data_IF_463501852544
#
_entry.id   IF_463501852544
#
_cell.length_a   1.000
_cell.length_b   1.000
_cell.length_c   1.000
_cell.angle_alpha   90.00
_cell.angle_beta   90.00
_cell.angle_gamma   90.00
#
_symmetry.space_group_name_H-M   'P 1'
#
loop_
_entity.id
_entity.type
_entity.pdbx_description
1 polymer ?
#
# COMPACT_ATOMS: atom_id res chain seq x y z
N UNK A 1 45.03 56.59 6.54
CA UNK A 1 45.49 55.39 5.80
C UNK A 1 44.21 54.37 6.18
N UNK A 2 43.74 54.10 7.08
CA UNK A 2 41.95 53.30 7.56
C UNK A 2 41.31 53.05 5.96
N UNK A 3 41.02 54.17 5.56
CA UNK A 3 39.82 54.32 4.47
C UNK A 3 40.38 53.17 3.03
N UNK A 4 42.12 53.01 3.17
CA UNK A 4 42.18 52.82 1.43
C UNK A 4 42.22 51.30 1.88
N UNK A 5 42.04 50.76 2.50
CA UNK A 5 41.94 49.02 3.30
C UNK A 5 40.01 48.61 3.46
N UNK A 6 39.55 49.50 4.01
CA UNK A 6 38.33 49.15 3.93
C UNK A 6 37.51 49.44 2.98
N UNK A 7 37.78 50.29 2.22
CA UNK A 7 36.50 50.39 1.17
C UNK A 7 36.97 49.48 -0.25
N UNK A 8 38.01 48.74 -0.31
CA UNK A 8 38.08 47.34 -1.16
C UNK A 8 37.64 46.49 -0.70
N UNK A 9 37.55 45.97 0.26
CA UNK A 9 36.81 45.30 1.31
C UNK A 9 35.02 45.55 1.18
N UNK A 10 34.83 46.19 1.26
CA UNK A 10 32.85 46.72 1.37
C UNK A 10 32.72 46.39 -0.18
N UNK A 11 33.30 46.74 -0.87
CA UNK A 11 33.15 46.68 -2.31
C UNK A 11 32.93 44.87 -2.42
N UNK A 12 33.96 44.21 -2.39
CA UNK A 12 33.80 42.80 -2.36
C UNK A 12 32.90 42.14 -1.85
N UNK A 13 32.93 42.87 -0.26
CA UNK A 13 31.25 42.23 -0.12
C UNK A 13 29.70 42.21 -0.73
N UNK A 14 30.07 43.90 -1.19
CA UNK A 14 28.77 44.57 -1.79
C UNK A 14 28.85 43.22 -3.53
N UNK A 15 29.59 43.02 -4.15
CA UNK A 15 29.49 42.00 -5.38
C UNK A 15 29.19 40.90 -5.00
N UNK A 16 29.71 40.64 -3.82
CA UNK A 16 29.56 38.83 -3.36
C UNK A 16 27.29 39.01 -2.76
N UNK A 17 27.32 39.63 -2.28
CA UNK A 17 25.68 39.87 -2.13
C UNK A 17 25.00 40.22 -3.16
N UNK A 18 25.21 41.18 -4.52
CA UNK A 18 24.69 41.15 -5.06
C UNK A 18 24.76 40.08 -6.18
N UNK A 19 25.92 39.18 -6.51
CA UNK A 19 26.11 37.88 -6.66
C UNK A 19 24.33 36.63 -6.59
N UNK A 20 24.81 36.82 -4.74
CA UNK A 20 24.17 36.19 -4.07
C UNK A 20 22.30 36.37 -4.44
N UNK A 21 22.20 37.50 -4.38
CA UNK A 21 20.77 38.32 -4.80
C UNK A 21 20.01 37.47 -5.67
N UNK A 22 21.11 37.72 -7.18
CA UNK A 22 20.71 37.17 -8.22
C UNK A 22 20.83 35.27 -8.40
N UNK A 23 21.47 34.89 -7.30
CA UNK A 23 21.14 32.91 -7.15
C UNK A 23 19.56 33.02 -6.73
N UNK A 24 19.56 33.90 -5.75
CA UNK A 24 18.42 33.67 -5.29
C UNK A 24 17.13 34.10 -5.90
N UNK A 25 16.83 35.02 -6.20
CA UNK A 25 16.09 35.32 -7.47
C UNK A 25 15.62 34.05 -8.44
N UNK A 26 17.07 33.79 -9.13
CA UNK A 26 16.99 32.86 -10.14
C UNK A 26 16.08 31.12 -9.42
N UNK A 27 16.22 31.39 -7.85
CA UNK A 27 16.04 29.95 -7.84
C UNK A 27 14.51 30.17 -7.32
N UNK A 28 13.60 31.23 -7.06
CA UNK A 28 12.33 31.30 -6.45
C UNK A 28 12.02 31.43 -7.89
N UNK A 29 12.53 31.83 -9.10
CA UNK A 29 11.80 31.95 -9.91
C UNK A 29 11.26 30.34 -10.99
N UNK A 30 12.26 29.25 -10.43
CA UNK A 30 12.39 28.13 -10.61
C UNK A 30 11.35 27.54 -9.79
N UNK A 31 11.37 28.05 -8.39
CA UNK A 31 10.50 27.57 -7.73
C UNK A 31 9.13 27.24 -8.14
N UNK A 32 9.01 28.92 -8.39
CA UNK A 32 7.62 29.42 -8.44
C UNK A 32 6.79 29.05 -10.07
N UNK A 33 8.06 29.16 -11.30
CA UNK A 33 7.74 28.08 -12.22
C UNK A 33 7.59 26.86 -12.57
N UNK A 34 8.00 26.36 -11.59
CA UNK A 34 8.37 24.64 -11.59
C UNK A 34 7.40 23.69 -10.89
N UNK A 35 7.23 22.79 -10.63
CA UNK A 35 5.95 21.97 -10.25
C UNK A 35 5.54 22.26 -8.63
N UNK A 36 6.89 23.42 -8.01
CA UNK A 36 6.19 23.35 -6.82
C UNK A 36 4.72 24.63 -6.79
N UNK A 37 5.25 25.82 -7.37
CA UNK A 37 4.09 26.83 -7.84
C UNK A 37 3.40 26.23 -8.72
N UNK A 38 3.35 25.08 -9.27
CA UNK A 38 1.97 24.51 -9.84
C UNK A 38 1.37 23.94 -8.87
N UNK A 39 1.96 22.89 -7.55
CA UNK A 39 0.88 22.20 -6.84
C UNK A 39 0.50 23.32 -5.74
N UNK A 40 0.95 24.08 -5.45
CA UNK A 40 0.04 25.31 -4.75
C UNK A 40 -1.34 25.95 -5.33
N UNK A 41 -1.18 25.39 -6.75
CA UNK A 41 -3.04 25.94 -7.38
C UNK A 41 -3.78 24.69 -7.15
N UNK A 42 -3.25 23.83 -6.25
CA UNK A 42 -4.12 22.96 -5.91
C UNK A 42 -4.38 22.16 -5.23
N UNK A 43 -3.01 22.48 -4.28
CA UNK A 43 -3.00 21.76 -2.49
C UNK A 43 -2.92 23.16 -1.80
N UNK A 44 -4.22 22.30 -0.81
CA UNK A 44 -4.35 23.39 0.20
C UNK A 44 -5.00 22.66 1.84
N UNK A 45 -4.47 23.24 2.49
CA UNK A 45 -4.33 23.23 4.23
C UNK A 45 -5.92 23.30 4.87
N UNK A 46 -6.66 22.46 5.46
CA UNK A 46 -7.65 22.88 5.76
C UNK A 46 -7.22 22.39 7.40
N UNK A 47 -7.20 23.40 8.21
CA UNK A 47 -7.10 23.19 9.36
C UNK A 47 -8.78 22.96 10.54
N UNK A 48 -8.93 21.90 10.83
CA UNK A 48 -10.40 21.49 11.44
C UNK A 48 -9.93 21.62 13.07
N UNK A 49 -10.01 22.42 13.96
CA UNK A 49 -9.82 22.12 15.69
C UNK A 49 -8.26 22.10 16.01
N UNK A 50 -7.47 21.00 15.65
CA UNK A 50 -6.08 20.45 15.97
C UNK A 50 -5.68 20.15 14.93
N UNK A 51 -6.52 19.16 13.91
CA UNK A 51 -5.57 18.36 12.73
C UNK A 51 -5.98 19.11 11.22
N UNK A 52 -4.45 18.99 11.00
CA UNK A 52 -4.32 19.75 9.63
C UNK A 52 -4.76 18.57 8.66
N UNK A 53 -5.42 18.89 7.52
CA UNK A 53 -5.51 17.91 6.49
C UNK A 53 -5.34 18.90 5.27
N UNK A 54 -4.34 18.32 4.76
CA UNK A 54 -3.69 18.20 3.10
C UNK A 54 -4.75 18.01 2.00
N UNK A 55 -5.40 18.74 1.23
CA UNK A 55 -6.16 18.65 0.15
C UNK A 55 -5.95 18.95 -1.25
N UNK A 56 -5.75 17.86 -1.89
CA UNK A 56 -5.30 18.20 -3.54
C UNK A 56 -7.07 18.56 -3.96
N UNK A 57 -6.83 19.72 -4.76
CA UNK A 57 -8.25 20.11 -5.66
C UNK A 57 -7.95 20.20 -7.40
N UNK A 58 -9.12 19.54 -7.64
CA UNK A 58 -8.96 19.58 -8.90
C UNK A 58 -7.86 18.95 -10.40
N UNK A 59 -7.18 18.14 -9.04
CA UNK A 59 -6.66 17.09 -9.71
C UNK A 59 -6.63 15.23 -9.44
N UNK A 60 -5.54 14.46 -9.84
CA UNK A 60 -5.45 13.28 -9.60
C UNK A 60 -4.05 12.92 -8.59
N UNK A 61 -4.36 12.02 -7.48
CA UNK A 61 -3.36 11.70 -7.15
C UNK A 61 -2.84 10.50 -7.86
N UNK A 62 -1.54 10.11 -7.69
CA UNK A 62 -0.72 9.13 -8.90
C UNK A 62 0.38 8.59 -8.01
N UNK A 63 0.60 7.57 -8.22
CA UNK A 63 1.78 6.88 -7.41
C UNK A 63 2.63 5.83 -7.84
N UNK A 64 3.09 5.85 -8.72
CA UNK A 64 3.98 4.96 -9.54
C UNK A 64 5.14 4.34 -8.72
N UNK A 65 5.62 3.10 -9.26
CA UNK A 65 7.00 2.91 -9.48
C UNK A 65 8.00 3.20 -10.43
N UNK A 66 7.68 3.87 -11.29
CA UNK A 66 8.92 4.51 -12.42
C UNK A 66 9.67 3.71 -12.97
N UNK A 67 8.95 2.38 -13.21
CA UNK A 67 9.41 1.36 -14.22
C UNK A 67 8.19 1.45 -15.67
N UNK A 68 7.19 2.07 -15.05
CA UNK A 68 6.44 2.11 -16.87
C UNK A 68 5.96 1.31 -16.93
N UNK A 69 5.52 0.27 -16.32
CA UNK A 69 4.72 -1.14 -16.06
C UNK A 69 4.48 -1.51 -15.01
N UNK A 70 2.69 -1.48 -14.62
CA UNK A 70 1.99 -1.61 -13.25
C UNK A 70 2.59 -3.64 -12.62
N UNK A 71 2.57 -4.15 -13.58
CA UNK A 71 2.96 -5.71 -13.54
C UNK A 71 5.03 -5.47 -12.54
N UNK A 72 5.46 -4.51 -12.54
CA UNK A 72 6.79 -4.70 -12.44
C UNK A 72 6.61 -4.14 -10.77
N UNK A 73 7.53 -4.41 -9.58
CA UNK A 73 7.77 -4.85 -8.43
C UNK A 73 9.49 -4.09 -7.87
N UNK A 74 9.29 -3.06 -6.98
CA UNK A 74 10.40 -2.96 -6.91
C UNK A 74 10.67 -1.74 -5.77
N UNK A 75 9.65 -2.46 -4.72
CA UNK A 75 8.87 -1.50 -3.46
C UNK A 75 8.45 -0.12 -3.52
N UNK A 76 8.64 0.59 -4.51
CA UNK A 76 8.25 1.62 -4.94
C UNK A 76 6.48 1.44 -5.13
N UNK A 77 5.97 2.92 -5.79
CA UNK A 77 4.24 3.09 -5.83
C UNK A 77 3.33 2.58 -5.05
N UNK A 78 3.65 2.53 -3.52
CA UNK A 78 2.70 1.96 -2.77
C UNK A 78 2.00 3.45 -2.27
N UNK A 79 0.78 3.68 -1.49
CA UNK A 79 0.27 4.20 -0.98
C UNK A 79 -0.01 3.57 0.77
N UNK A 80 0.66 4.21 1.66
CA UNK A 80 0.51 3.50 2.59
C UNK A 80 -0.32 5.11 3.99
N UNK A 81 -1.04 4.09 4.73
CA UNK A 81 -1.79 4.96 5.73
C UNK A 81 -1.30 4.49 7.39
N UNK A 82 -1.04 5.12 8.23
CA UNK A 82 -0.02 4.42 9.23
C UNK A 82 1.45 4.43 8.98
N UNK A 83 2.07 3.72 10.02
CA UNK A 83 3.59 3.76 10.50
C UNK A 83 3.96 2.16 9.34
N UNK A 84 3.31 1.65 8.82
CA UNK A 84 3.58 0.26 8.92
C UNK A 84 4.77 -0.52 9.22
N UNK A 85 4.53 -0.56 10.78
CA UNK A 85 5.47 -1.51 11.77
C UNK A 85 5.71 -3.23 10.89
N UNK A 86 7.16 -3.24 11.19
CA UNK A 86 7.71 -4.50 10.33
C UNK A 86 7.24 -5.76 11.77
N UNK A 87 7.39 -6.90 10.94
CA UNK A 87 7.29 -7.50 11.78
C UNK A 87 8.31 -7.96 13.13
N UNK A 88 8.39 -8.67 13.91
CA UNK A 88 9.43 -9.08 15.28
C UNK A 88 10.39 -9.64 15.29
N UNK A 89 9.48 -10.66 14.48
CA UNK A 89 9.88 -12.11 14.24
C UNK A 89 9.82 -12.67 12.47
N UNK A 90 10.56 -13.05 11.81
CA UNK A 90 10.30 -13.96 10.45
C UNK A 90 10.54 -13.06 9.52
N UNK A 91 10.57 -13.66 8.44
CA UNK A 91 10.93 -12.56 7.27
C UNK A 91 10.15 -11.43 7.09
N UNK A 92 10.87 -10.06 7.09
CA UNK A 92 10.13 -8.48 5.88
C UNK A 92 10.15 -8.92 5.31
N UNK A 93 9.41 -9.40 3.88
CA UNK A 93 8.71 -9.14 2.41
C UNK A 93 8.05 -8.18 2.15
N UNK A 94 8.93 -7.03 1.51
CA UNK A 94 8.08 -5.68 1.28
C UNK A 94 8.71 -5.45 -0.28
N UNK A 95 8.84 -6.30 -1.36
CA UNK A 95 9.28 -6.00 -1.99
C UNK A 95 8.35 -5.32 -3.61
N UNK A 96 6.97 -5.38 -3.18
CA UNK A 96 5.74 -5.09 -4.03
C UNK A 96 5.37 -3.88 -3.98
N UNK A 97 4.54 -3.47 -5.35
CA UNK A 97 4.51 -1.73 -5.94
C UNK A 97 3.32 -1.53 -6.10
N UNK A 98 2.71 -1.02 -6.28
CA UNK A 98 1.28 -0.51 -6.41
C UNK A 98 0.07 -0.66 -5.65
N UNK A 99 0.55 -1.04 -3.97
CA UNK A 99 -0.48 -1.63 -3.21
C UNK A 99 -1.25 -0.57 -2.14
N UNK A 100 -2.02 -0.39 -2.06
CA UNK A 100 -2.69 -0.17 -0.69
C UNK A 100 -2.81 -1.01 0.86
N UNK A 101 -1.70 -0.28 1.70
CA UNK A 101 -1.08 -0.63 2.87
C UNK A 101 -1.34 0.12 4.22
N UNK A 102 -2.56 -0.54 5.19
CA UNK A 102 -3.25 0.12 5.89
C UNK A 102 -2.98 -0.83 7.24
N UNK A 103 -2.29 -0.33 8.49
CA UNK A 103 -2.30 -1.18 9.73
C UNK A 103 -0.45 -1.74 9.71
N UNK A 104 -0.46 -3.14 10.45
CA UNK A 104 1.07 -3.41 10.91
C UNK A 104 1.03 -4.75 10.50
N UNK A 105 2.84 -5.02 10.34
CA UNK A 105 3.12 -6.21 10.44
C UNK A 105 2.75 -6.89 8.83
N UNK A 106 2.88 -6.37 7.95
CA UNK A 106 1.79 -6.79 6.57
C UNK A 106 3.37 -7.21 5.85
N UNK A 107 3.21 -8.33 5.04
CA UNK A 107 4.06 -8.64 4.14
C UNK A 107 3.19 -8.34 2.43
N UNK A 108 4.06 -7.89 1.76
CA UNK A 108 3.39 -7.85 0.76
C UNK A 108 4.61 -7.42 -0.92
N UNK A 109 4.65 -8.75 -1.65
CA UNK A 109 5.77 -9.04 -2.94
C UNK A 109 5.26 -8.42 -4.30
N UNK A 110 3.87 -8.70 -4.05
CA UNK A 110 3.28 -8.55 -5.31
C UNK A 110 2.64 -7.26 -5.63
N UNK A 111 1.74 -7.22 -6.74
CA UNK A 111 1.39 -5.77 -7.15
C UNK A 111 -0.54 -5.88 -7.05
N UNK A 112 -0.70 -4.62 -6.94
CA UNK A 112 -2.02 -4.37 -7.01
C UNK A 112 -3.14 -5.23 -5.72
N UNK A 113 -2.65 -4.81 -4.48
CA UNK A 113 -2.96 -5.70 -3.78
C UNK A 113 -3.67 -4.89 -2.53
N UNK A 114 -4.55 -4.75 -1.83
CA UNK A 114 -4.80 -3.60 -0.72
C UNK A 114 -4.72 -4.87 0.57
N UNK A 115 -3.96 -4.32 1.31
CA UNK A 115 -3.81 -4.48 2.83
C UNK A 115 -4.37 -4.24 4.06
N UNK A 116 -4.84 -4.69 4.99
CA UNK A 116 -5.20 -3.91 6.10
C UNK A 116 -5.33 -5.08 7.09
N UNK A 117 -5.23 -4.36 8.71
CA UNK A 117 -5.20 -5.67 9.79
C UNK A 117 -4.06 -5.80 10.50
N UNK A 118 -3.52 -6.58 10.96
CA UNK A 118 -2.50 -7.55 11.33
C UNK A 118 -2.02 -8.35 10.95
N UNK A 119 -0.71 -8.21 10.47
CA UNK A 119 0.48 -9.38 10.25
C UNK A 119 -0.49 -10.19 9.03
N UNK A 120 -0.62 -9.41 7.75
CA UNK A 120 -1.11 -10.34 6.66
C UNK A 120 -0.20 -10.43 5.90
N UNK A 121 0.11 -11.31 4.90
CA UNK A 121 0.48 -11.41 3.36
C UNK A 121 -0.57 -11.43 2.09
N UNK A 122 0.22 -10.54 1.31
CA UNK A 122 -0.21 -10.56 -0.06
C UNK A 122 0.76 -11.02 -1.23
N UNK A 123 1.05 -11.58 -1.21
CA UNK A 123 1.68 -13.25 -2.01
C UNK A 123 1.85 -13.14 -3.69
N UNK A 124 0.13 -13.28 -3.83
CA UNK A 124 -0.33 -13.17 -5.38
C UNK A 124 -0.88 -11.29 -5.61
N UNK A 125 -0.68 -11.05 -7.10
CA UNK A 125 -0.86 -10.30 -7.78
C UNK A 125 -2.82 -9.84 -7.67
N UNK A 126 -3.21 -8.90 -7.88
CA UNK A 126 -4.53 -8.21 -7.20
C UNK A 126 -5.23 -8.90 -5.60
N UNK A 127 -4.04 -8.93 -4.99
CA UNK A 127 -4.63 -9.55 -3.67
C UNK A 127 -5.18 -8.73 -2.93
N UNK A 128 -6.35 -8.98 -2.41
CA UNK A 128 -7.21 -7.91 -1.04
C UNK A 128 -7.23 -8.88 0.42
N UNK A 129 -6.86 -8.37 0.98
CA UNK A 129 -7.45 -8.48 3.02
C UNK A 129 -7.74 -7.66 3.52
N UNK A 130 -8.93 -7.44 3.26
CA UNK A 130 -9.70 -5.87 4.15
C UNK A 130 -10.05 -5.76 5.31
N UNK A 131 -9.38 -6.80 6.24
CA UNK A 131 -8.95 -7.33 7.61
C UNK A 131 -8.48 -8.34 7.64
N UNK A 132 -8.53 -8.70 9.11
CA UNK A 132 -7.94 -10.02 9.77
C UNK A 132 -6.82 -10.31 10.28
N UNK A 133 -6.26 -11.54 10.67
CA UNK A 133 -4.62 -11.64 11.59
C UNK A 133 -4.21 -12.91 10.55
N UNK A 134 -2.96 -12.60 10.31
CA UNK A 134 -2.00 -13.73 9.63
C UNK A 134 -3.03 -14.77 8.50
N UNK A 135 -3.28 -13.98 7.60
CA UNK A 135 -4.35 -14.23 6.34
C UNK A 135 -3.50 -13.96 5.57
N UNK A 136 -3.08 -15.24 4.50
CA UNK A 136 -2.28 -14.95 3.24
C UNK A 136 -3.09 -15.42 2.01
N UNK A 137 -3.29 -14.35 1.20
CA UNK A 137 -3.55 -14.13 -0.03
C UNK A 137 -2.12 -14.63 -0.97
N UNK A 138 -2.23 -16.16 -1.05
CA UNK A 138 -1.54 -16.70 -1.87
C UNK A 138 -1.15 -16.32 -3.56
N UNK A 139 -2.80 -16.64 -4.22
CA UNK A 139 -2.76 -16.52 -5.14
C UNK A 139 -3.74 -15.27 -6.39
N UNK A 140 -3.59 -15.44 -7.57
CA UNK A 140 -4.29 -14.26 -7.92
C UNK A 140 -5.27 -14.00 -7.03
N UNK A 141 -6.43 -12.61 -7.54
CA UNK A 141 -7.07 -12.14 -7.63
C UNK A 141 -8.17 -12.74 -6.08
N UNK A 142 -7.47 -13.02 -4.61
CA UNK A 142 -8.06 -13.68 -3.71
C UNK A 142 -8.61 -12.44 -2.90
N UNK A 143 -9.73 -12.77 -2.57
CA UNK A 143 -10.50 -11.71 -1.90
C UNK A 143 -10.70 -12.49 -0.13
N UNK A 144 -9.93 -11.85 1.13
CA UNK A 144 -10.69 -11.98 2.21
C UNK A 144 -10.74 -10.83 3.02
N UNK A 145 -12.17 -11.22 3.27
CA UNK A 145 -13.13 -10.25 4.04
C UNK A 145 -13.14 -9.66 5.53
N UNK A 146 -12.37 -10.81 6.38
CA UNK A 146 -11.80 -10.66 8.08
C UNK A 146 -11.32 -12.64 8.45
N UNK A 147 -11.53 -12.72 9.34
CA UNK A 147 -10.70 -13.89 10.24
C UNK A 147 -9.47 -14.22 10.67
N UNK A 148 -8.97 -15.33 10.66
CA UNK A 148 -7.44 -15.47 11.35
C UNK A 148 -6.76 -16.67 10.18
N UNK A 149 -5.62 -16.49 9.88
CA UNK A 149 -4.78 -17.72 9.13
C UNK A 149 -6.03 -18.25 8.35
N UNK A 150 -6.44 -17.64 7.32
CA UNK A 150 -6.83 -17.65 6.06
C UNK A 150 -5.44 -18.09 5.05
N UNK A 151 -5.32 -19.09 4.19
CA UNK A 151 -4.57 -19.23 3.21
C UNK A 151 -5.54 -19.86 1.92
N UNK A 152 -5.69 -18.69 1.24
CA UNK A 152 -6.37 -18.54 -0.42
C UNK A 152 -4.91 -18.57 -1.32
N UNK A 153 -4.83 -20.25 -1.56
CA UNK A 153 -3.97 -20.82 -2.63
C UNK A 153 -4.55 -21.11 -3.86
N UNK A 154 -5.81 -20.76 -4.02
CA UNK A 154 -6.59 -20.64 -5.43
C UNK A 154 -7.20 -19.20 -5.65
N UNK A 155 -6.62 -19.56 -7.23
CA UNK A 155 -6.92 -18.11 -7.83
C UNK A 155 -8.69 -18.07 -7.44
N UNK A 156 -8.94 -16.46 -7.54
CA UNK A 156 -10.11 -15.78 -7.48
C UNK A 156 -11.11 -16.76 -6.08
N UNK A 157 -10.05 -17.14 -5.23
CA UNK A 157 -10.94 -17.57 -3.97
C UNK A 157 -11.45 -16.14 -3.45
N UNK A 158 -12.69 -16.90 -2.29
CA UNK A 158 -12.92 -15.55 -1.72
C UNK A 158 -13.45 -15.80 -0.06
N UNK A 159 -12.72 -15.05 0.42
CA UNK A 159 -12.81 -15.80 2.16
C UNK A 159 -13.18 -14.56 3.34
N UNK A 160 -14.49 -14.92 3.63
CA UNK A 160 -15.10 -14.06 4.56
C UNK A 160 -15.02 -14.03 6.32
N UNK A 161 -14.93 -14.59 6.71
CA UNK A 161 -14.90 -14.96 7.87
C UNK A 161 -14.57 -16.53 8.11
N UNK A 162 -14.19 -16.51 9.75
CA UNK A 162 -13.49 -18.15 10.01
C UNK A 162 -11.79 -18.15 10.95
N UNK A 163 -11.91 -19.35 11.10
CA UNK A 163 -10.66 -19.36 11.27
C UNK A 163 -9.79 -20.30 10.20
N UNK A 164 -8.58 -20.45 9.54
CA UNK A 164 -7.31 -21.59 8.93
C UNK A 164 -8.01 -21.81 8.08
N UNK A 165 -9.41 -21.49 6.89
CA UNK A 165 -9.76 -21.72 6.03
C UNK A 165 -8.96 -21.30 4.74
N UNK A 166 -8.84 -22.70 3.99
CA UNK A 166 -8.31 -22.02 2.53
C UNK A 166 -8.15 -23.49 1.27
N UNK A 167 -7.32 -23.96 0.71
CA UNK A 167 -7.51 -24.73 -0.28
C UNK A 167 -6.34 -24.02 -1.74
N UNK A 168 -6.36 -25.28 -2.77
CA UNK A 168 -5.89 -25.19 -3.79
C UNK A 168 -6.86 -25.19 -5.23
N UNK A 169 -8.20 -25.07 -4.80
CA UNK A 169 -9.46 -25.43 -5.71
C UNK A 169 -9.95 -23.35 -5.79
N UNK A 170 -9.87 -23.26 -6.93
CA UNK A 170 -10.10 -22.27 -8.14
C UNK A 170 -11.45 -21.51 -7.40
N UNK A 171 -11.93 -20.45 -7.36
CA UNK A 171 -13.36 -19.59 -7.38
C UNK A 171 -14.06 -20.40 -6.37
N UNK A 172 -13.19 -20.67 -5.34
CA UNK A 172 -13.88 -21.41 -3.95
C UNK A 172 -14.14 -20.08 -3.29
N UNK A 173 -15.45 -20.67 -2.06
CA UNK A 173 -15.75 -19.04 -1.47
C UNK A 173 -16.28 -19.97 -0.46
N UNK A 174 -15.47 -19.35 1.00
CA UNK A 174 -15.41 -19.36 2.24
C UNK A 174 -16.29 -18.74 3.06
N UNK A 175 -17.58 -19.03 3.43
CA UNK A 175 -18.39 -17.85 4.33
C UNK A 175 -17.96 -17.84 5.80
N UNK A 176 -17.95 -19.06 6.47
CA UNK A 176 -17.14 -19.21 7.82
C UNK A 176 -17.07 -20.68 7.74
N UNK A 177 -16.85 -20.96 9.63
CA UNK A 177 -15.91 -22.10 9.15
C UNK A 177 -14.81 -22.19 9.56
N UNK A 178 -14.01 -23.42 10.36
CA UNK A 178 -12.66 -23.65 10.80
C UNK A 178 -11.84 -24.91 9.87
N UNK A 179 -10.85 -24.52 9.92
CA UNK A 179 -9.99 -25.33 8.71
C UNK A 179 -10.31 -25.88 7.87
N UNK A 180 -11.57 -25.42 6.36
CA UNK A 180 -11.65 -25.93 6.04
C UNK A 180 -11.02 -26.08 4.89
N UNK A 181 -10.92 -26.87 3.84
CA UNK A 181 -9.96 -27.50 2.51
C UNK A 181 -10.72 -27.25 1.23
N UNK A 182 -10.67 -26.22 0.02
CA UNK A 182 -11.03 -26.32 -1.03
C UNK A 182 -9.72 -27.31 -1.73
N UNK A 183 -9.86 -28.21 -2.17
CA UNK A 183 -9.48 -28.96 -3.09
C UNK A 183 -9.67 -28.90 -4.64
N UNK A 184 -10.83 -28.99 -4.66
CA UNK A 184 -11.60 -28.46 -6.08
C UNK A 184 -11.94 -27.37 -6.21
N UNK A 185 -12.51 -27.29 -7.80
CA UNK A 185 -12.72 -25.86 -7.87
C UNK A 185 -14.25 -25.51 -8.07
N UNK A 186 -14.76 -24.00 -7.46
CA UNK A 186 -15.64 -23.64 -7.95
C UNK A 186 -16.90 -24.23 -6.53
N UNK A 187 -16.10 -24.32 -5.60
CA UNK A 187 -16.46 -25.39 -4.06
C UNK A 187 -17.23 -23.99 -3.10
N UNK A 188 -18.29 -24.65 -2.29
CA UNK A 188 -18.75 -22.98 -1.54
C UNK A 188 -18.90 -23.68 0.01
N UNK A 189 -18.19 -23.24 0.86
CA UNK A 189 -18.06 -23.95 2.25
C UNK A 189 -18.92 -22.80 2.78
N UNK A 190 -20.06 -23.19 3.74
CA UNK A 190 -21.20 -22.52 4.37
C UNK A 190 -20.50 -22.16 5.76
N UNK A 191 -20.10 -23.06 6.41
CA UNK A 191 -19.58 -23.39 7.08
C UNK A 191 -18.62 -24.54 7.72
N UNK A 192 -19.18 -25.23 8.79
CA UNK A 192 -18.40 -26.77 9.39
C UNK A 192 -17.03 -26.77 9.75
N UNK A 193 -16.25 -27.75 9.86
CA UNK A 193 -15.19 -27.72 10.49
C UNK A 193 -14.39 -28.54 10.08
N UNK A 194 -13.45 -28.76 9.36
CA UNK A 194 -12.46 -29.76 9.13
C UNK A 194 -12.61 -30.06 7.59
N UNK A 195 -13.89 -29.49 6.98
CA UNK A 195 -14.51 -30.17 5.94
C UNK A 195 -13.22 -30.09 4.41
N UNK A 196 -13.74 -31.08 4.03
CA UNK A 196 -12.55 -30.91 2.70
C UNK A 196 -13.47 -31.26 1.29
N UNK A 197 -13.31 -30.68 0.14
CA UNK A 197 -14.53 -30.75 -1.34
C UNK A 197 -13.88 -31.93 -1.86
N UNK A 198 -14.71 -32.99 -2.45
CA UNK A 198 -15.13 -33.94 -3.03
C UNK A 198 -14.74 -33.95 -4.24
N UNK A 199 -15.41 -32.69 -4.95
CA UNK A 199 -15.46 -32.73 -6.16
C UNK A 199 -15.84 -31.09 -6.61
N UNK A 200 -15.45 -30.64 -7.83
CA UNK A 200 -16.23 -29.35 -8.13
C UNK A 200 -17.42 -28.91 -8.19
N UNK A 201 -17.63 -27.73 -7.91
CA UNK A 201 -18.89 -27.39 -7.79
C UNK A 201 -19.46 -27.75 -6.32
N UNK A 202 -19.03 -28.34 -5.80
CA UNK A 202 -19.85 -28.80 -4.58
C UNK A 202 -20.06 -27.55 -3.66
N UNK A 203 -21.08 -28.20 -2.83
CA UNK A 203 -21.68 -27.17 -1.97
C UNK A 203 -21.68 -27.81 -0.51
N UNK A 204 -21.12 -27.28 0.52
CA UNK A 204 -21.10 -27.69 1.50
C UNK A 204 -21.29 -27.13 2.57
N UNK A 205 -22.28 -27.62 3.29
CA UNK A 205 -23.12 -26.82 4.73
C UNK A 205 -22.65 -27.10 5.67
N UNK A 206 -23.11 -26.05 6.45
CA UNK A 206 -22.88 -25.71 7.82
C UNK A 206 -23.21 -27.15 8.71
N UNK A 207 -22.56 -28.25 8.62
CA UNK A 207 -23.15 -29.17 9.41
C UNK A 207 -22.82 -28.74 11.22
N UNK A 208 -24.00 -29.61 11.86
CA UNK A 208 -23.73 -28.89 13.33
C UNK A 208 -22.65 -30.01 13.83
#
# INVERSE_FOLDING_TARGET
MFGQFLFPRLMERINRLEARIQELESTVERLSTGGMGRLNDYLTFHDESECVTARLTGINLQIVNGEGNTQSVNCKGNLILGYNEPRTEGTVERSGSHNLIIGIKHNYSSYCGIVNGMANHINGEYGTILNGRECYANASHVTMCGGIDHKGNGSYSTLLSGFDNGGLGSRSVFIEGTNNRAEHSQTVFIGGVGETSSHDEEIIPALP
#
